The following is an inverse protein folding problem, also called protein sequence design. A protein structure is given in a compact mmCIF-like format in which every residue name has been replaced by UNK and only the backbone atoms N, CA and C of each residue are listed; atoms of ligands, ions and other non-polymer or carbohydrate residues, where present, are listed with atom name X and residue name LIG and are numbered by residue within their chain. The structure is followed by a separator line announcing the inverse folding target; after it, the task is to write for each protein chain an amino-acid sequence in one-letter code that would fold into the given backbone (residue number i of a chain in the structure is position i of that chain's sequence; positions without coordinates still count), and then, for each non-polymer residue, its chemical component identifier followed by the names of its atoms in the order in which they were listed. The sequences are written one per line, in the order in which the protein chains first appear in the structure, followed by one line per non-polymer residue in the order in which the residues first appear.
data_IF_836240083495
#
_entry.id   IF_836240083495
#
_cell.length_a   1.000
_cell.length_b   1.000
_cell.length_c   1.000
_cell.angle_alpha   90.00
_cell.angle_beta   90.00
_cell.angle_gamma   90.00
#
_symmetry.space_group_name_H-M   'P 1'
#
loop_
_entity.id
_entity.type
_entity.pdbx_description
1 polymer ?
#
# COMPACT_ATOMS: atom_id res chain seq x y z
N UNK A 1 27.14 2.48 -28.72
CA UNK A 1 25.92 3.40 -29.17
C UNK A 1 25.18 3.16 -27.65
N UNK A 2 24.93 4.39 -27.04
CA UNK A 2 24.22 4.67 -25.78
C UNK A 2 22.90 4.81 -26.00
N UNK A 3 22.20 4.13 -25.39
CA UNK A 3 20.12 3.85 -25.51
C UNK A 3 19.58 4.02 -23.82
N UNK A 4 19.13 5.35 -23.55
CA UNK A 4 18.52 5.81 -22.87
C UNK A 4 17.33 5.16 -22.68
N UNK A 5 16.88 4.14 -20.78
CA UNK A 5 15.96 3.96 -20.62
C UNK A 5 15.12 5.16 -19.72
N UNK A 6 13.73 4.92 -20.28
CA UNK A 6 12.24 5.83 -19.82
C UNK A 6 12.74 5.29 -18.37
N UNK A 7 12.73 6.06 -16.91
CA UNK A 7 12.93 5.87 -15.73
C UNK A 7 11.42 5.68 -15.34
N UNK A 8 11.35 4.41 -14.82
CA UNK A 8 9.82 3.99 -14.20
C UNK A 8 9.45 4.93 -12.83
N UNK A 9 8.64 5.15 -12.44
CA UNK A 9 8.01 5.88 -11.18
C UNK A 9 6.76 4.90 -10.15
N UNK A 10 7.35 4.91 -8.81
CA UNK A 10 6.56 3.89 -8.25
C UNK A 10 4.59 4.65 -8.25
N UNK A 11 4.33 5.44 -8.89
CA UNK A 11 3.04 6.34 -9.10
C UNK A 11 2.02 5.93 -9.87
N UNK A 12 3.30 5.27 -11.11
CA UNK A 12 2.76 4.94 -12.16
C UNK A 12 2.96 2.94 -12.64
N UNK A 13 3.95 2.67 -12.14
CA UNK A 13 4.35 1.58 -12.61
C UNK A 13 4.75 0.64 -11.00
N UNK A 14 4.14 -0.16 -10.76
CA UNK A 14 4.13 -0.77 -9.13
C UNK A 14 5.38 -1.99 -9.53
N UNK A 15 6.20 -2.33 -8.21
CA UNK A 15 7.21 -3.64 -8.69
C UNK A 15 6.17 -4.55 -7.85
N UNK A 16 6.24 -6.13 -8.47
CA UNK A 16 5.73 -7.02 -8.08
C UNK A 16 7.13 -8.00 -7.12
N UNK A 17 7.29 -7.67 -6.02
CA UNK A 17 8.17 -8.59 -5.48
C UNK A 17 7.88 -10.12 -5.17
N UNK A 18 8.40 -10.94 -6.08
CA UNK A 18 8.04 -12.38 -6.48
C UNK A 18 8.26 -13.39 -5.37
N UNK A 19 7.53 -14.18 -4.89
CA UNK A 19 7.71 -15.38 -4.43
C UNK A 19 9.14 -15.82 -4.41
N UNK A 20 9.89 -16.38 -5.61
CA UNK A 20 10.83 -17.01 -5.92
C UNK A 20 12.37 -15.44 -6.03
N UNK A 21 12.22 -14.35 -5.00
CA UNK A 21 12.92 -13.32 -5.12
C UNK A 21 13.21 -12.27 -6.31
N UNK A 22 12.32 -12.15 -7.73
CA UNK A 22 12.24 -12.02 -8.40
C UNK A 22 11.33 -10.49 -8.52
N UNK A 23 11.75 -9.61 -9.19
CA UNK A 23 10.97 -8.36 -9.36
C UNK A 23 10.59 -8.40 -10.51
N UNK A 24 9.41 -7.52 -10.41
CA UNK A 24 8.97 -7.17 -12.04
C UNK A 24 8.23 -6.07 -11.79
N UNK A 25 8.19 -5.02 -13.11
CA UNK A 25 7.67 -4.35 -13.16
C UNK A 25 6.17 -4.25 -13.45
N UNK A 26 4.86 -3.52 -12.72
CA UNK A 26 3.99 -3.46 -13.67
C UNK A 26 3.33 -2.60 -13.56
N UNK A 27 2.79 -2.08 -15.05
CA UNK A 27 2.34 -0.72 -15.31
C UNK A 27 1.36 -0.53 -15.22
N UNK A 28 0.70 0.00 -14.55
CA UNK A 28 -0.47 0.72 -14.03
C UNK A 28 -1.75 1.51 -14.42
N UNK A 29 -2.22 0.43 -15.49
CA UNK A 29 -3.27 0.87 -16.41
C UNK A 29 -4.62 1.45 -16.03
N UNK A 30 -5.48 1.98 -16.54
CA UNK A 30 -6.95 2.41 -16.11
C UNK A 30 -7.38 0.99 -15.59
N UNK A 31 -7.04 -0.08 -16.61
CA UNK A 31 -7.71 -1.38 -15.84
C UNK A 31 -7.05 -2.38 -14.87
N UNK A 32 -6.12 -1.84 -14.24
CA UNK A 32 -5.30 -2.65 -13.46
C UNK A 32 -6.06 -2.72 -11.95
N UNK A 33 -6.37 -1.78 -11.26
CA UNK A 33 -7.32 -2.27 -10.19
C UNK A 33 -8.79 -2.28 -9.93
N UNK A 34 -9.30 -2.06 -11.17
CA UNK A 34 -10.29 -3.00 -11.71
C UNK A 34 -10.51 -4.86 -11.38
N UNK A 35 -9.49 -5.05 -12.54
CA UNK A 35 -8.82 -6.41 -12.62
C UNK A 35 -8.47 -7.00 -11.13
N UNK A 36 -7.22 -6.17 -10.66
CA UNK A 36 -7.55 -6.68 -9.17
C UNK A 36 -8.05 -6.92 -8.25
N UNK A 37 -9.23 -5.99 -7.76
CA UNK A 37 -9.60 -6.21 -7.11
C UNK A 37 -11.17 -7.65 -7.30
N UNK A 38 -11.33 -7.70 -9.07
CA UNK A 38 -12.30 -9.07 -9.50
C UNK A 38 -11.15 -10.30 -9.81
N UNK A 39 -9.77 -10.87 -9.16
CA UNK A 39 -9.35 -11.58 -9.20
C UNK A 39 -8.94 -12.03 -10.41
N UNK A 40 -9.29 -10.96 -11.45
CA UNK A 40 -8.45 -10.89 -13.13
C UNK A 40 -6.58 -10.71 -12.92
N UNK A 41 -6.45 -10.80 -12.07
CA UNK A 41 -4.60 -10.59 -12.23
C UNK A 41 -4.43 -12.01 -10.81
N UNK A 42 -4.56 -12.78 -10.97
CA UNK A 42 -4.13 -13.87 -9.94
C UNK A 42 -2.14 -14.05 -9.69
N UNK A 43 -1.82 -13.69 -10.73
CA UNK A 43 -0.25 -13.83 -11.24
C UNK A 43 0.40 -13.10 -10.20
N UNK A 44 -0.47 -12.03 -9.42
CA UNK A 44 0.27 -10.83 -8.48
C UNK A 44 -0.37 -11.15 -7.28
N UNK A 45 -1.15 -12.15 -6.95
CA UNK A 45 -1.47 -12.77 -5.77
C UNK A 45 -0.12 -13.22 -4.60
N UNK A 46 0.87 -14.28 -5.25
CA UNK A 46 1.73 -14.39 -4.35
C UNK A 46 2.57 -13.47 -4.33
N UNK A 47 3.24 -13.32 -3.02
CA UNK A 47 4.21 -12.13 -3.14
C UNK A 47 3.74 -10.55 -2.99
N UNK A 48 4.57 -9.94 -2.97
CA UNK A 48 3.89 -8.40 -2.45
C UNK A 48 4.38 -7.54 -4.16
N UNK A 49 3.40 -6.36 -3.57
CA UNK A 49 3.52 -5.03 -4.63
C UNK A 49 4.31 -4.03 -3.77
N UNK A 50 5.45 -3.19 -4.74
CA UNK A 50 5.41 -1.82 -3.72
C UNK A 50 5.08 -1.02 -4.91
N UNK A 51 4.48 0.18 -3.59
CA UNK A 51 3.55 1.12 -4.65
C UNK A 51 3.68 2.34 -3.90
N UNK A 52 3.39 3.47 -4.66
CA UNK A 52 3.64 4.55 -4.03
C UNK A 52 2.68 5.71 -4.39
N UNK A 53 1.86 6.28 -3.36
CA UNK A 53 0.22 7.46 -3.24
C UNK A 53 0.49 8.30 -2.50
N UNK A 54 -0.05 8.94 -2.73
CA UNK A 54 -0.29 10.63 -2.28
C UNK A 54 -1.32 10.70 -1.72
N UNK A 55 -2.03 11.06 -0.69
CA UNK A 55 -2.78 11.57 0.31
C UNK A 55 -2.75 12.79 0.19
N UNK A 56 -4.12 13.44 0.27
CA UNK A 56 -4.62 14.67 0.67
C UNK A 56 -5.51 14.90 1.74
N UNK A 57 -6.25 13.84 1.86
CA UNK A 57 -7.61 13.52 2.91
C UNK A 57 -7.69 12.52 4.03
N UNK A 58 -8.39 11.99 4.67
CA UNK A 58 -8.32 10.87 5.30
C UNK A 58 -8.49 9.56 4.22
N UNK A 59 -8.20 7.95 4.50
CA UNK A 59 -8.95 6.80 4.09
C UNK A 59 -10.60 7.17 4.04
N UNK A 60 -10.66 6.51 3.26
CA UNK A 60 -12.60 6.63 2.92
C UNK A 60 -13.13 5.00 3.78
N UNK A 61 -12.16 3.65 3.97
CA UNK A 61 -11.85 2.73 4.47
C UNK A 61 -11.14 2.07 5.29
N UNK A 62 -11.28 1.00 6.29
CA UNK A 62 -10.33 0.50 6.88
C UNK A 62 -10.14 -0.99 5.77
N UNK A 63 -8.63 -1.10 5.93
CA UNK A 63 -7.88 -2.60 5.06
C UNK A 63 -7.66 -3.10 6.13
N UNK A 64 -7.67 -4.98 5.58
CA UNK A 64 -6.76 -5.77 6.17
C UNK A 64 -6.06 -6.45 4.92
N UNK A 65 -5.11 -6.71 5.58
CA UNK A 65 -4.59 -7.73 4.41
C UNK A 65 -4.39 -9.66 4.96
N UNK A 66 -4.92 -10.08 4.83
CA UNK A 66 -4.35 -11.53 5.35
C UNK A 66 -3.32 -12.54 5.15
N UNK A 67 -2.82 -11.94 3.99
CA UNK A 67 -1.39 -12.54 3.08
C UNK A 67 -0.43 -12.57 4.02
N UNK A 68 -0.22 -11.35 4.86
CA UNK A 68 0.57 -11.06 5.59
C UNK A 68 1.19 -9.82 5.80
N UNK A 69 2.24 -9.20 6.73
CA UNK A 69 2.47 -8.10 6.83
C UNK A 69 2.59 -7.20 6.10
N UNK A 70 2.38 -5.75 6.24
CA UNK A 70 2.44 -4.39 5.07
C UNK A 70 3.44 -3.63 6.06
N UNK A 71 4.34 -3.13 4.71
CA UNK A 71 5.34 -2.39 5.34
C UNK A 71 4.58 -0.94 4.94
N UNK A 72 4.42 0.01 5.61
CA UNK A 72 4.35 2.00 4.66
C UNK A 72 4.99 2.37 5.27
N UNK A 73 5.79 3.24 4.70
CA UNK A 73 7.48 4.24 4.91
C UNK A 73 6.42 5.43 4.27
N UNK A 74 6.76 6.83 5.25
CA UNK A 74 6.81 7.94 5.15
C UNK A 74 7.61 8.54 3.91
N UNK A 75 7.18 9.38 2.90
CA UNK A 75 8.58 9.74 1.92
C UNK A 75 8.28 11.51 2.22
N UNK A 76 7.10 11.85 2.58
CA UNK A 76 6.72 13.61 2.55
C UNK A 76 5.54 13.42 3.11
N UNK A 77 5.57 14.63 3.80
CA UNK A 77 4.15 14.91 4.93
C UNK A 77 3.90 14.28 5.80
N UNK A 78 2.54 14.39 6.66
CA UNK A 78 2.59 13.16 7.62
C UNK A 78 1.18 12.76 7.42
N UNK A 79 1.51 11.37 8.14
CA UNK A 79 0.20 10.54 8.50
C UNK A 79 -0.38 10.24 9.75
N UNK A 80 -1.01 9.50 10.01
CA UNK A 80 -1.79 8.84 11.30
C UNK A 80 -2.44 8.05 10.82
N UNK A 81 -1.19 6.44 10.96
CA UNK A 81 -2.22 5.03 11.08
C UNK A 81 -2.78 4.52 12.14
N UNK A 82 -3.44 4.31 12.01
CA UNK A 82 -4.79 3.85 13.18
C UNK A 82 -5.07 2.14 12.97
N UNK A 83 -4.36 1.42 14.05
CA UNK A 83 -4.75 0.37 13.75
C UNK A 83 -5.97 -0.25 15.06
N UNK A 84 -6.60 -1.60 14.64
CA UNK A 84 -7.03 -2.11 15.35
C UNK A 84 -7.32 -3.29 15.65
N UNK A 85 -6.67 -3.27 17.36
CA UNK A 85 -5.76 -4.56 17.80
C UNK A 85 -7.16 -5.18 19.04
N UNK A 86 -8.16 -5.88 18.13
CA UNK A 86 -8.88 -6.59 18.57
C UNK A 86 -10.06 -5.50 19.72
N UNK A 87 -10.22 -4.32 19.43
CA UNK A 87 -11.28 -3.42 19.72
C UNK A 87 -10.47 -2.35 20.29
N UNK A 88 -8.89 -2.50 20.61
CA UNK A 88 -8.03 -1.57 20.95
C UNK A 88 -6.81 -0.67 19.76
N UNK A 89 -7.31 0.58 19.95
CA UNK A 89 -6.90 0.99 18.83
C UNK A 89 -5.19 1.85 19.26
N UNK A 90 -4.23 1.31 18.27
CA UNK A 90 -3.20 1.74 18.48
C UNK A 90 -2.93 3.12 17.40
N UNK A 91 -2.18 4.01 17.85
CA UNK A 91 -1.86 5.00 16.54
C UNK A 91 -0.61 5.25 16.68
N UNK A 92 0.03 5.53 15.49
CA UNK A 92 1.51 5.08 15.02
C UNK A 92 1.41 6.50 14.03
N UNK A 93 2.31 7.32 14.88
CA UNK A 93 2.54 9.33 13.97
C UNK A 93 3.89 8.94 12.94
N UNK A 94 3.34 9.18 11.82
CA UNK A 94 4.40 9.28 10.67
C UNK A 94 4.60 11.20 10.26
N UNK A 95 5.71 11.08 11.02
CA UNK A 95 5.90 12.76 10.77
C UNK A 95 7.56 12.98 9.97
N UNK A 96 7.93 12.50 9.58
CA UNK A 96 9.65 12.57 9.21
C UNK A 96 9.60 11.49 8.15
N UNK A 97 10.23 11.87 7.15
CA UNK A 97 10.48 11.24 5.88
C UNK A 97 11.53 9.84 6.17
N UNK A 98 11.11 8.74 6.46
CA UNK A 98 11.98 7.21 6.40
C UNK A 98 11.12 7.01 7.76
N UNK A 99 10.28 7.65 8.22
CA UNK A 99 9.38 6.68 9.54
C UNK A 99 8.59 5.96 8.80
N UNK A 100 8.08 4.43 9.14
CA UNK A 100 7.71 3.79 8.93
C UNK A 100 6.66 3.08 9.63
N UNK A 101 5.34 2.32 9.07
CA UNK A 101 4.57 1.92 10.52
C UNK A 101 4.24 0.17 9.42
N UNK A 102 4.78 -1.00 10.58
CA UNK A 102 4.56 -2.36 10.19
C UNK A 102 3.07 -2.88 10.65
N UNK A 103 1.89 -2.89 9.68
CA UNK A 103 0.71 -3.55 10.06
C UNK A 103 0.89 -4.97 9.89
N UNK A 104 0.45 -5.72 10.72
CA UNK A 104 0.78 -7.27 11.42
C UNK A 104 -0.37 -7.77 10.32
N UNK A 105 -0.08 -8.77 9.95
CA UNK A 105 -1.08 -9.91 9.25
C UNK A 105 -2.71 -9.91 9.97
N UNK A 106 -3.75 -9.56 8.53
CA UNK A 106 -4.97 -9.93 9.61
C UNK A 106 -5.71 -8.35 10.37
N UNK A 107 -4.54 -7.44 10.46
CA UNK A 107 -4.99 -6.39 11.27
C UNK A 107 -5.98 -5.28 10.64
N UNK A 108 -7.20 -4.74 10.99
CA UNK A 108 -7.63 -3.66 10.09
C UNK A 108 -6.99 -2.02 10.78
N UNK A 109 -6.71 -1.37 9.71
CA UNK A 109 -5.80 -0.62 9.81
C UNK A 109 -6.68 0.73 8.63
N UNK A 110 -6.89 1.75 9.28
CA UNK A 110 -6.71 2.90 8.39
C UNK A 110 -5.79 4.19 8.88
N UNK A 111 -5.49 5.22 7.92
CA UNK A 111 -4.80 6.79 7.80
C UNK A 111 -5.69 7.71 7.56
N UNK A 112 -5.49 8.46 8.41
CA UNK A 112 -5.75 9.89 9.05
C UNK A 112 -4.84 10.57 8.30
N UNK A 113 -4.93 11.34 7.63
CA UNK A 113 -4.35 12.63 6.56
C UNK A 113 -4.89 14.21 6.99
N UNK A 114 -4.02 14.75 7.71
CA UNK A 114 -4.37 16.23 7.92
C UNK A 114 -4.37 17.07 7.04
N UNK A 115 -3.13 17.31 5.93
CA UNK A 115 -2.93 17.84 5.06
C UNK A 115 -2.54 17.50 3.81
N UNK A 116 -1.25 16.28 3.76
CA UNK A 116 -1.04 15.66 2.70
C UNK A 116 0.25 15.09 3.49
N UNK A 117 0.21 13.92 2.89
CA UNK A 117 0.99 12.67 2.91
C UNK A 117 1.67 12.15 1.55
N UNK A 118 3.11 11.60 1.40
CA UNK A 118 3.33 10.67 0.14
C UNK A 118 3.86 10.11 0.87
N UNK A 119 3.43 8.41 0.54
CA UNK A 119 4.04 7.14 0.88
C UNK A 119 4.07 6.21 0.59
N UNK A 120 5.05 5.16 0.48
CA UNK A 120 5.80 4.19 -0.25
C UNK A 120 5.20 2.88 0.82
N UNK A 121 4.58 1.64 -0.06
CA UNK A 121 3.48 0.97 0.52
C UNK A 121 4.39 -0.61 -0.28
N UNK A 122 4.45 -1.41 0.82
CA UNK A 122 4.63 -2.85 0.41
C UNK A 122 4.17 -3.60 0.88
N UNK A 123 3.29 -4.17 0.07
CA UNK A 123 1.80 -4.57 0.57
C UNK A 123 1.63 -6.30 -0.29
N UNK A 124 1.25 -7.10 0.79
CA UNK A 124 1.14 -8.81 0.56
C UNK A 124 -0.39 -8.29 0.19
N UNK A 125 -0.95 -7.86 -1.23
CA UNK A 125 -2.53 -8.06 -0.98
C UNK A 125 -3.49 -8.92 -1.46
N UNK A 126 -3.07 -10.04 -1.38
CA UNK A 126 -3.96 -11.66 -1.73
C UNK A 126 -4.95 -11.56 -0.84
N UNK A 127 -6.41 -11.44 -1.20
CA UNK A 127 -7.08 -11.67 -0.44
C UNK A 127 -7.59 -10.35 0.58
N UNK A 128 -7.29 -9.16 0.00
CA UNK A 128 -7.50 -7.90 1.01
C UNK A 128 -8.84 -7.33 1.20
N UNK A 129 -9.50 -7.08 2.25
CA UNK A 129 -10.28 -6.89 2.50
C UNK A 129 -10.78 -5.55 2.95
N UNK A 130 -11.38 -5.02 2.68
CA UNK A 130 -11.99 -3.52 3.17
C UNK A 130 -13.69 -3.26 3.79
N UNK A 131 -13.81 -2.41 4.10
CA UNK A 131 -14.81 -1.84 4.70
C UNK A 131 -15.19 -0.22 5.23
N UNK A 132 -16.18 -0.06 5.11
CA UNK A 132 -16.52 1.55 5.10
C UNK A 132 -16.34 2.37 6.87
N UNK A 133 -15.70 3.41 6.55
CA UNK A 133 -15.31 3.74 8.19
C UNK A 133 -16.66 4.69 7.97
N UNK A 134 -17.43 4.13 9.33
CA UNK A 134 -18.84 4.70 9.79
C UNK A 134 -18.34 5.79 10.46
N UNK A 135 -19.36 7.14 9.81
CA UNK A 135 -19.13 8.50 10.67
C UNK A 135 -20.47 9.03 11.04
#
# INVERSE_FOLDING_TARGET
MTQDRVTPSLTSTYVHLRYDRSAAAIEVTPSFWPELTSDQRPELDPGRLVMQFDFSEDWSTWEMHPAGDEIVVLLSGAGLFVLDLNGREEHVQLNTPGEFVMVPRGVWHTARIATRASMLFITPGEGTENRSILR
#
